data_IF_842082300883
#
_entry.id   IF_842082300883
#
_cell.length_a   1.000
_cell.length_b   1.000
_cell.length_c   1.000
_cell.angle_alpha   90.00
_cell.angle_beta   90.00
_cell.angle_gamma   90.00
#
_symmetry.space_group_name_H-M   'P 1'
#
loop_
_entity.id
_entity.type
_entity.pdbx_description
1 polymer ?
#
# COMPACT_ATOMS: atom_id res chain seq x y z
N UNK A 1 -9.79 0.31 18.93
CA UNK A 1 -10.52 -0.35 17.22
C UNK A 1 -9.61 -1.37 16.84
N UNK A 2 -10.47 -2.30 16.40
CA UNK A 2 -9.52 -3.50 15.51
C UNK A 2 -8.57 -2.97 14.49
N UNK A 3 -7.90 -4.10 14.23
CA UNK A 3 -6.94 -3.96 12.71
C UNK A 3 -7.47 -3.39 11.60
N UNK A 4 -8.66 -4.16 11.49
CA UNK A 4 -9.73 -4.01 9.99
C UNK A 4 -10.35 -2.48 9.94
N UNK A 5 -10.42 -1.68 11.34
CA UNK A 5 -11.15 -0.50 11.66
C UNK A 5 -9.74 0.06 11.33
N UNK A 6 -8.60 0.02 11.96
CA UNK A 6 -7.66 0.46 11.57
C UNK A 6 -7.14 1.15 10.29
N UNK A 7 -7.59 -0.05 9.71
CA UNK A 7 -7.06 -0.10 8.62
C UNK A 7 -7.61 0.30 7.04
N UNK A 8 -9.60 0.30 7.57
CA UNK A 8 -10.05 0.57 7.04
C UNK A 8 -10.39 2.58 6.83
N UNK A 9 -10.07 3.34 8.37
CA UNK A 9 -9.83 4.42 8.50
C UNK A 9 -8.53 5.22 7.80
N UNK A 10 -7.14 4.02 7.94
CA UNK A 10 -6.10 5.01 7.09
C UNK A 10 -6.31 5.06 5.77
N UNK A 11 -7.19 3.96 5.23
CA UNK A 11 -7.51 4.76 3.67
C UNK A 11 -8.75 6.03 3.30
N UNK A 12 -9.26 6.46 4.52
CA UNK A 12 -9.76 7.72 4.53
C UNK A 12 -8.95 8.72 4.84
N UNK A 13 -7.57 8.30 5.62
CA UNK A 13 -7.25 9.20 6.35
C UNK A 13 -6.03 9.97 5.02
N UNK A 14 -5.98 9.05 4.41
CA UNK A 14 -4.39 9.33 3.23
C UNK A 14 -4.75 10.25 2.67
N UNK A 15 -6.32 10.00 2.28
CA UNK A 15 -6.69 11.21 0.98
C UNK A 15 -6.97 12.77 1.68
N UNK A 16 -6.74 12.73 3.06
CA UNK A 16 -6.83 14.16 3.81
C UNK A 16 -5.13 14.99 3.65
N UNK A 17 -4.35 14.27 3.53
CA UNK A 17 -2.84 14.47 3.60
C UNK A 17 -3.11 15.60 2.42
N UNK A 18 -2.30 16.87 2.63
CA UNK A 18 -1.68 18.08 1.74
C UNK A 18 -0.95 18.22 0.83
N UNK A 19 -0.31 17.66 1.93
CA UNK A 19 1.03 17.24 0.54
C UNK A 19 1.25 15.42 -0.35
N UNK A 20 1.57 15.51 -1.44
CA UNK A 20 1.29 14.10 -1.91
C UNK A 20 2.55 13.66 -1.50
N UNK A 21 2.03 12.15 -0.50
CA UNK A 21 3.59 11.59 -1.03
C UNK A 21 4.47 11.20 -1.79
N UNK A 22 5.55 11.11 -1.51
CA UNK A 22 6.83 10.30 -2.67
C UNK A 22 6.32 9.11 -3.47
N UNK A 23 6.76 8.89 -4.92
CA UNK A 23 6.70 7.31 -5.82
C UNK A 23 6.35 6.43 -4.75
N UNK A 24 7.74 6.41 -4.54
CA UNK A 24 7.82 5.27 -3.56
C UNK A 24 6.82 4.78 -2.51
N UNK A 25 6.64 6.01 -1.67
CA UNK A 25 5.37 5.54 -0.50
C UNK A 25 4.20 5.49 -1.26
N UNK A 26 3.79 5.55 -2.11
CA UNK A 26 2.75 5.54 -3.11
C UNK A 26 2.63 4.14 -3.25
N UNK A 27 3.86 3.64 -3.99
CA UNK A 27 4.02 2.42 -4.45
C UNK A 27 3.58 1.28 -3.62
N UNK A 28 4.57 1.31 -2.01
CA UNK A 28 4.20 1.06 -1.11
C UNK A 28 2.69 0.77 -0.28
N UNK A 29 2.44 2.06 -0.54
CA UNK A 29 0.76 2.26 -0.35
C UNK A 29 0.09 0.75 -0.91
N UNK A 30 0.09 0.84 -2.17
CA UNK A 30 -0.54 0.49 -2.98
C UNK A 30 -0.25 -1.59 -2.95
N UNK A 31 1.34 -1.38 -2.62
CA UNK A 31 1.57 -2.86 -2.09
C UNK A 31 1.14 -3.62 -0.81
N UNK A 32 1.43 -2.79 0.06
CA UNK A 32 0.52 -3.47 1.45
C UNK A 32 -1.18 -3.39 1.12
N UNK A 33 -1.79 -2.68 0.53
CA UNK A 33 -3.28 -3.22 -0.30
C UNK A 33 -3.54 -3.93 -0.32
N UNK A 34 -2.87 -4.39 -1.45
CA UNK A 34 -3.19 -5.31 -2.18
C UNK A 34 -2.57 -6.41 -1.56
N UNK A 35 -1.37 -6.50 -1.04
CA UNK A 35 -1.20 -7.99 -0.05
C UNK A 35 -2.15 -8.28 1.19
N UNK A 36 -2.41 -6.93 1.53
CA UNK A 36 -3.37 -7.30 2.78
C UNK A 36 -5.12 -7.66 2.00
N UNK A 37 -5.62 -7.34 1.36
CA UNK A 37 -6.96 -7.39 0.88
C UNK A 37 -6.85 -9.00 -0.59
N UNK A 38 -5.39 -9.26 -1.14
CA UNK A 38 -5.56 -10.05 -2.27
C UNK A 38 -4.68 -11.23 -1.63
N UNK A 39 -4.04 -11.00 -1.25
CA UNK A 39 -2.79 -11.81 -0.74
C UNK A 39 -1.58 -11.49 -2.02
N UNK A 40 -0.80 -12.87 -1.87
CA UNK A 40 0.55 -12.69 -2.76
C UNK A 40 0.01 -12.57 -4.18
N UNK A 41 1.00 -11.74 -5.18
CA UNK A 41 0.47 -11.10 -6.60
C UNK A 41 1.05 -12.28 -6.97
N UNK A 42 -0.25 -12.92 -7.69
CA UNK A 42 -0.12 -13.97 -8.68
C UNK A 42 -0.65 -13.78 -10.27
N UNK A 43 -0.59 -12.55 -10.26
CA UNK A 43 -0.88 -11.89 -11.63
C UNK A 43 0.10 -11.95 -12.82
N UNK A 44 -0.19 -11.76 -13.86
CA UNK A 44 0.51 -11.74 -15.20
C UNK A 44 1.22 -10.35 -15.00
N UNK A 45 2.71 -10.00 -15.07
CA UNK A 45 3.33 -8.66 -15.42
C UNK A 45 2.77 -7.98 -16.41
N UNK A 46 2.56 -6.85 -16.18
CA UNK A 46 2.23 -5.40 -17.10
C UNK A 46 3.38 -6.06 -18.25
N UNK A 47 2.36 -5.34 -19.68
CA UNK A 47 3.27 -4.82 -20.78
C UNK A 47 3.94 -3.72 -20.57
N UNK A 48 5.20 -4.30 -21.61
CA UNK A 48 6.60 -3.08 -21.25
C UNK A 48 5.77 -1.60 -21.88
N UNK A 49 5.08 -1.17 -22.13
CA UNK A 49 5.13 0.07 -22.34
C UNK A 49 3.85 0.21 -20.80
N UNK A 50 3.47 -0.14 -20.42
CA UNK A 50 2.75 0.07 -19.03
C UNK A 50 3.62 0.34 -17.51
N UNK A 51 4.93 0.95 -17.88
CA UNK A 51 5.44 1.38 -16.43
C UNK A 51 5.36 1.84 -15.01
N UNK A 52 4.20 1.87 -15.11
CA UNK A 52 3.55 2.56 -13.84
C UNK A 52 2.66 0.86 -13.52
N UNK A 53 2.03 0.28 -14.11
CA UNK A 53 1.89 -0.60 -13.69
C UNK A 53 2.63 -1.72 -12.93
N UNK A 54 3.92 -1.58 -13.84
CA UNK A 54 4.75 -2.71 -13.87
C UNK A 54 5.59 -2.68 -12.70
N UNK A 55 5.70 -1.23 -12.15
CA UNK A 55 6.26 -0.73 -11.15
C UNK A 55 5.33 -1.22 -9.78
N UNK A 56 3.69 -1.10 -9.93
CA UNK A 56 3.05 -1.33 -8.96
C UNK A 56 2.97 -2.72 -8.56
N UNK A 57 3.33 -3.30 -9.74
CA UNK A 57 3.06 -5.41 -10.12
C UNK A 57 4.46 -5.63 -9.23
N UNK A 58 5.26 -5.18 -9.32
CA UNK A 58 7.02 -5.31 -8.97
C UNK A 58 6.82 -5.46 -7.59
N UNK A 59 6.09 -4.04 -6.95
CA UNK A 59 6.16 -3.69 -5.50
C UNK A 59 5.61 -4.95 -4.37
N UNK A 60 3.60 -4.51 -5.18
CA UNK A 60 3.10 -6.28 -4.68
C UNK A 60 3.79 -7.28 -4.89
N UNK A 61 4.74 -8.13 -5.66
CA UNK A 61 5.14 -9.06 -5.91
C UNK A 61 6.38 -9.62 -4.46
N UNK A 62 6.78 -7.84 -4.66
CA UNK A 62 7.98 -8.35 -3.73
C UNK A 62 7.61 -8.36 -2.23
N UNK A 63 6.17 -8.13 -1.69
CA UNK A 63 5.73 -8.29 -0.51
C UNK A 63 4.91 -9.87 -0.25
N UNK A 64 5.19 -11.02 -1.07
CA UNK A 64 5.30 -12.54 -1.39
C UNK A 64 5.33 -12.93 0.42
N UNK A 65 4.27 -13.44 0.81
CA UNK A 65 4.63 -14.29 2.13
C UNK A 65 4.42 -13.41 3.18
N UNK A 66 4.29 -12.07 2.87
CA UNK A 66 3.45 -11.28 4.05
C UNK A 66 2.06 -11.41 4.45
N UNK A 67 1.56 -11.74 5.66
CA UNK A 67 0.37 -12.19 5.83
C UNK A 67 -0.61 -10.82 5.85
N UNK A 68 -1.92 -11.03 5.46
CA UNK A 68 -3.07 -9.97 5.43
C UNK A 68 -3.03 -9.12 6.97
N UNK A 69 -2.76 -9.61 7.58
CA UNK A 69 -2.57 -8.86 9.11
C UNK A 69 -1.30 -7.96 8.88
N UNK A 70 0.04 -8.72 8.49
CA UNK A 70 1.16 -8.06 8.63
C UNK A 70 1.28 -7.00 7.65
N UNK A 71 0.40 -6.80 6.54
CA UNK A 71 -0.02 -6.39 5.04
C UNK A 71 -0.66 -4.80 5.88
N UNK A 72 -1.96 -5.23 6.56
CA UNK A 72 -2.60 -4.34 7.05
C UNK A 72 -1.95 -3.46 8.16
N UNK A 73 -0.91 -3.50 8.80
CA UNK A 73 -0.40 -2.74 10.15
C UNK A 73 1.15 -2.25 9.34
N UNK A 74 1.15 -2.72 8.57
CA UNK A 74 2.73 -1.92 7.60
C UNK A 74 1.54 -0.97 6.87
N UNK A 75 0.44 -0.94 6.27
CA UNK A 75 -0.27 0.14 5.47
C UNK A 75 -0.72 1.40 6.77
N UNK A 76 -1.32 0.81 7.69
CA UNK A 76 -1.88 1.98 8.88
C UNK A 76 -0.30 2.38 9.19
N UNK A 77 0.85 1.94 9.45
CA UNK A 77 2.03 2.43 10.18
C UNK A 77 2.26 3.46 8.99
N UNK A 78 2.39 3.28 7.79
CA UNK A 78 2.82 3.96 6.93
C UNK A 78 1.69 5.31 6.27
N UNK A 79 0.71 5.38 7.12
CA UNK A 79 -0.52 6.08 6.75
C UNK A 79 0.01 7.20 7.73
N UNK A 80 0.20 6.65 9.43
CA UNK A 80 0.36 7.22 10.60
C UNK A 80 2.09 8.32 10.17
N UNK A 81 2.69 7.65 9.85
CA UNK A 81 3.75 8.02 9.33
C UNK A 81 3.58 9.42 8.60
N UNK A 82 2.82 8.75 7.35
CA UNK A 82 2.52 10.24 6.46
C UNK A 82 1.80 11.74 6.73
N UNK A 83 1.08 11.13 7.93
CA UNK A 83 0.05 12.04 8.63
C UNK A 83 0.97 12.73 9.59
N UNK A 84 2.01 12.28 10.08
CA UNK A 84 2.55 13.53 10.80
C UNK A 84 3.89 14.43 10.17
N UNK A 85 4.25 13.77 9.09
CA UNK A 85 5.48 14.54 7.70
C UNK A 85 4.61 15.49 6.96
N UNK A 86 3.87 14.82 6.55
CA UNK A 86 2.71 15.65 5.11
C UNK A 86 1.75 16.06 5.07
N UNK A 87 2.07 16.82 6.52
CA UNK A 87 0.80 17.76 6.72
C UNK A 87 0.70 19.21 5.85
#
# INVERSE_FOLDING_TARGET
MSLEQQFEQAQLDVKTLTKRPSDAQLLDLYAFFKQATEGDNNTSKPGMFDLKGQFKWKTWTDKKGMTSVEAMQKYVDLVQELLQTNK
#
